data_IF_013157769378
#
_entry.id   IF_013157769378
#
_cell.length_a   1.000
_cell.length_b   1.000
_cell.length_c   1.000
_cell.angle_alpha   90.00
_cell.angle_beta   90.00
_cell.angle_gamma   90.00
#
_symmetry.space_group_name_H-M   'P 1'
#
loop_
_entity.id
_entity.type
_entity.pdbx_description
1 polymer ?
#
# COMPACT_ATOMS: atom_id res chain seq x y z
N UNK A 1 -7.29 80.40 -15.25
CA UNK A 1 -6.80 79.19 -14.70
C UNK A 1 -6.88 78.28 -15.06
N UNK A 2 -6.60 77.42 -16.05
CA UNK A 2 -6.67 76.21 -17.07
C UNK A 2 -5.88 75.28 -16.07
N UNK A 3 -6.52 73.89 -15.29
CA UNK A 3 -5.70 73.11 -14.95
C UNK A 3 -5.95 71.66 -16.27
N UNK A 4 -5.24 71.31 -16.48
CA UNK A 4 -4.63 70.51 -17.79
C UNK A 4 -4.44 69.03 -17.14
N UNK A 5 -5.44 68.30 -17.35
CA UNK A 5 -5.67 66.78 -17.17
C UNK A 5 -4.57 66.10 -17.96
N UNK A 6 -3.41 65.42 -17.98
CA UNK A 6 -2.88 64.52 -18.21
C UNK A 6 -3.16 63.33 -18.11
N UNK A 7 -3.57 62.47 -18.89
CA UNK A 7 -4.34 60.96 -19.11
C UNK A 7 -3.27 60.32 -19.44
N UNK A 8 -2.63 59.19 -18.45
CA UNK A 8 -1.21 58.59 -19.19
C UNK A 8 -2.18 56.99 -19.19
N UNK A 9 -2.25 56.75 -20.69
CA UNK A 9 -2.78 55.63 -20.85
C UNK A 9 -1.77 54.71 -20.44
N UNK A 10 -1.83 53.61 -19.52
CA UNK A 10 -0.97 52.21 -19.35
C UNK A 10 -1.24 51.15 -19.98
N UNK A 11 -0.61 51.13 -21.25
CA UNK A 11 -0.47 50.03 -22.30
C UNK A 11 -0.31 48.58 -21.28
N UNK A 12 -1.18 47.44 -21.28
CA UNK A 12 -0.96 46.73 -20.37
C UNK A 12 -0.10 45.64 -21.94
N UNK A 13 0.84 45.47 -21.87
CA UNK A 13 1.08 44.06 -22.88
C UNK A 13 0.92 42.78 -21.81
N UNK A 14 -0.42 41.91 -22.41
CA UNK A 14 -0.32 40.63 -21.81
C UNK A 14 0.07 40.21 -22.84
N UNK A 15 1.21 39.94 -22.56
CA UNK A 15 2.06 38.43 -23.20
C UNK A 15 1.42 37.51 -22.82
N UNK A 16 0.33 36.59 -23.33
CA UNK A 16 -0.17 35.30 -23.89
C UNK A 16 1.02 34.50 -24.05
N UNK A 17 1.99 34.13 -23.50
CA UNK A 17 2.85 32.43 -23.25
C UNK A 17 2.18 31.43 -23.47
N UNK A 18 1.43 31.08 -25.03
CA UNK A 18 1.25 29.87 -25.31
C UNK A 18 1.74 29.24 -25.06
N UNK A 19 2.27 27.88 -24.53
CA UNK A 19 2.70 26.86 -24.28
C UNK A 19 2.43 26.04 -24.91
N UNK A 20 2.03 25.93 -26.48
CA UNK A 20 2.26 24.96 -27.24
C UNK A 20 3.66 24.12 -27.03
N UNK A 21 3.41 23.06 -26.31
CA UNK A 21 4.15 21.91 -25.72
C UNK A 21 3.97 20.94 -26.79
N UNK A 22 5.01 21.22 -28.48
CA UNK A 22 5.22 20.16 -29.41
C UNK A 22 6.38 19.70 -28.43
N UNK A 23 6.56 18.05 -28.32
CA UNK A 23 7.26 17.08 -28.61
C UNK A 23 8.29 17.17 -29.23
N UNK A 24 9.45 18.31 -28.77
CA UNK A 24 10.95 18.34 -29.32
C UNK A 24 11.43 17.64 -28.79
N UNK A 25 11.67 16.69 -29.27
CA UNK A 25 13.51 15.61 -28.85
C UNK A 25 14.29 16.96 -28.35
N UNK A 26 14.99 16.89 -27.65
CA UNK A 26 16.38 17.66 -28.15
C UNK A 26 17.17 17.57 -28.82
N UNK A 27 18.51 17.94 -29.30
CA UNK A 27 19.35 17.85 -30.62
C UNK A 27 20.05 17.07 -30.25
N UNK A 28 20.08 16.61 -29.08
CA UNK A 28 20.84 14.99 -28.24
C UNK A 28 20.38 14.11 -28.43
N UNK A 29 18.96 14.00 -28.71
CA UNK A 29 18.25 12.98 -28.68
C UNK A 29 18.11 12.77 -27.01
N UNK A 30 18.20 13.42 -26.27
CA UNK A 30 17.68 12.89 -24.81
C UNK A 30 16.34 13.24 -24.21
N UNK A 31 15.56 12.12 -23.98
CA UNK A 31 14.11 11.94 -23.71
C UNK A 31 14.04 12.50 -22.15
N UNK A 32 12.88 13.67 -21.85
CA UNK A 32 12.69 13.96 -20.69
C UNK A 32 11.58 13.49 -20.16
N UNK A 33 11.44 12.50 -19.05
CA UNK A 33 9.89 12.26 -18.32
C UNK A 33 10.10 13.00 -16.88
N UNK A 34 8.85 13.48 -16.76
CA UNK A 34 8.26 13.89 -15.27
C UNK A 34 7.48 12.67 -14.47
N UNK A 35 7.96 12.54 -13.34
CA UNK A 35 7.52 11.47 -12.74
C UNK A 35 7.22 11.89 -11.09
N UNK A 36 6.27 11.41 -10.61
CA UNK A 36 5.68 11.61 -9.41
C UNK A 36 5.22 10.20 -8.31
N UNK A 37 6.00 10.39 -7.30
CA UNK A 37 6.59 8.81 -6.83
C UNK A 37 5.83 8.96 -5.13
N UNK A 38 5.45 8.27 -4.70
CA UNK A 38 4.90 7.97 -3.02
C UNK A 38 6.47 7.35 -2.87
N UNK A 39 6.83 7.93 -2.15
CA UNK A 39 8.33 7.50 -1.84
C UNK A 39 8.67 8.33 -0.36
N UNK A 40 9.30 7.60 0.50
CA UNK A 40 9.69 8.64 1.64
C UNK A 40 11.71 7.84 1.13
N UNK A 41 12.65 8.90 0.67
CA UNK A 41 13.60 8.09 0.56
C UNK A 41 14.70 7.97 1.77
N UNK A 42 14.27 8.85 2.76
CA UNK A 42 14.59 8.47 4.42
C UNK A 42 14.26 7.00 4.82
N UNK A 43 13.26 6.49 4.05
CA UNK A 43 13.30 5.34 5.07
C UNK A 43 14.31 3.90 4.54
N UNK A 44 14.37 3.27 5.13
CA UNK A 44 15.55 2.34 5.56
C UNK A 44 14.76 1.21 4.73
N UNK A 45 13.66 0.82 4.27
CA UNK A 45 13.04 0.33 2.97
C UNK A 45 13.53 0.66 1.70
N UNK A 46 13.80 1.73 1.12
CA UNK A 46 14.35 2.18 -0.23
C UNK A 46 15.66 2.26 -0.38
N UNK A 47 16.73 1.93 0.27
CA UNK A 47 17.94 1.79 0.16
C UNK A 47 18.37 1.29 -1.17
N UNK A 48 17.47 0.37 -1.68
CA UNK A 48 17.67 0.21 -2.96
C UNK A 48 17.23 1.13 -4.42
N UNK A 49 16.41 2.03 -4.17
CA UNK A 49 15.95 2.96 -5.03
C UNK A 49 17.18 3.80 -5.64
N UNK A 50 18.02 4.74 -5.08
CA UNK A 50 19.09 5.44 -5.88
C UNK A 50 19.77 4.27 -6.82
N UNK A 51 20.26 3.08 -6.26
CA UNK A 51 21.44 2.14 -7.07
C UNK A 51 20.61 1.38 -8.34
N UNK A 52 19.06 1.96 -8.17
CA UNK A 52 18.22 1.04 -8.87
C UNK A 52 18.27 2.16 -10.52
N UNK A 53 18.31 3.61 -10.34
CA UNK A 53 18.13 4.83 -10.85
C UNK A 53 19.48 4.84 -12.09
N UNK A 54 20.73 4.49 -10.94
CA UNK A 54 21.98 5.00 -11.15
C UNK A 54 22.37 3.75 -12.01
N UNK A 55 21.64 2.47 -11.47
CA UNK A 55 21.73 1.53 -12.61
C UNK A 55 21.25 1.47 -14.37
N UNK A 56 19.35 2.11 -14.10
CA UNK A 56 19.05 2.64 -15.27
C UNK A 56 19.71 3.43 -15.94
N UNK A 57 20.13 4.51 -15.27
CA UNK A 57 21.07 5.69 -16.07
C UNK A 57 22.27 5.45 -16.65
N UNK A 58 22.81 3.94 -16.67
CA UNK A 58 23.92 3.41 -16.80
C UNK A 58 23.86 2.91 -18.35
N UNK A 59 22.29 2.31 -18.33
CA UNK A 59 22.06 1.66 -19.49
C UNK A 59 20.77 1.78 -20.63
N UNK A 60 20.61 3.35 -20.39
CA UNK A 60 19.79 4.44 -21.19
C UNK A 60 20.34 5.80 -20.68
N UNK A 61 21.71 6.28 -20.85
CA UNK A 61 22.17 7.51 -20.28
C UNK A 61 21.22 8.73 -21.50
N UNK A 62 20.53 8.25 -22.60
CA UNK A 62 19.61 9.27 -23.14
C UNK A 62 18.09 9.48 -22.65
N UNK A 63 17.92 9.15 -21.25
CA UNK A 63 16.70 9.07 -21.11
C UNK A 63 16.82 9.73 -19.59
N UNK A 64 16.21 10.82 -19.18
CA UNK A 64 16.19 11.44 -18.12
C UNK A 64 14.77 11.68 -17.42
N UNK A 65 15.01 11.54 -16.01
CA UNK A 65 13.89 11.19 -15.30
C UNK A 65 13.65 12.49 -14.11
N UNK A 66 12.73 13.11 -14.32
CA UNK A 66 12.69 14.19 -12.99
C UNK A 66 11.71 13.96 -12.19
N UNK A 67 12.29 12.90 -11.07
CA UNK A 67 11.39 12.54 -9.84
C UNK A 67 11.23 14.14 -8.83
N UNK A 68 9.65 13.86 -8.43
CA UNK A 68 9.05 14.06 -7.43
C UNK A 68 8.67 13.22 -6.49
N UNK A 69 8.88 13.57 -5.29
CA UNK A 69 8.61 12.37 -4.08
C UNK A 69 8.03 13.28 -2.91
N UNK A 70 6.91 12.58 -2.45
CA UNK A 70 5.95 12.43 -1.29
C UNK A 70 5.69 11.66 -0.63
N UNK A 71 5.86 11.43 0.65
CA UNK A 71 5.48 10.46 1.35
C UNK A 71 4.05 10.56 1.72
N UNK A 72 3.83 9.23 2.38
CA UNK A 72 2.19 9.20 2.88
C UNK A 72 1.15 9.76 2.01
N UNK A 73 -0.20 9.93 3.30
CA UNK A 73 -1.65 10.63 2.95
C UNK A 73 -1.26 11.78 1.66
N UNK A 74 -0.37 12.21 2.17
CA UNK A 74 -0.33 13.74 0.88
C UNK A 74 0.06 13.46 0.12
N UNK A 75 0.75 12.27 -0.58
CA UNK A 75 0.65 11.77 -2.47
C UNK A 75 -0.64 11.79 -2.68
N UNK A 76 -2.10 11.06 -2.28
CA UNK A 76 -3.12 10.93 -2.73
C UNK A 76 -3.61 12.62 -2.89
N UNK A 77 -3.69 13.24 -2.09
CA UNK A 77 -3.92 14.05 -1.78
C UNK A 77 -3.70 15.36 -3.45
N UNK A 78 -2.20 14.96 -3.04
CA UNK A 78 -1.94 16.64 -4.52
C UNK A 78 -2.05 15.79 -5.50
N UNK A 79 -1.84 14.57 -6.18
CA UNK A 79 -2.06 13.55 -6.80
C UNK A 79 -3.65 13.84 -7.44
N UNK A 80 -4.56 13.90 -6.48
CA UNK A 80 -6.07 14.06 -6.72
C UNK A 80 -6.24 15.04 -7.64
N UNK A 81 -5.43 16.50 -7.10
CA UNK A 81 -6.26 17.70 -7.36
C UNK A 81 -4.86 17.60 -8.54
N UNK A 82 -3.87 17.45 -9.13
CA UNK A 82 -3.16 16.85 -10.50
C UNK A 82 -4.22 16.46 -11.63
N UNK A 83 -4.89 15.10 -10.96
CA UNK A 83 -6.07 14.78 -12.05
C UNK A 83 -6.91 15.57 -11.97
N UNK A 84 -7.41 15.90 -11.08
CA UNK A 84 -8.71 17.04 -11.33
C UNK A 84 -8.90 17.96 -12.63
N UNK A 85 -7.06 18.36 -12.30
CA UNK A 85 -6.93 19.47 -13.19
C UNK A 85 -6.39 18.60 -14.68
N UNK A 86 -6.48 17.21 -14.79
CA UNK A 86 -6.29 16.79 -15.69
C UNK A 86 -4.61 16.89 -16.54
N UNK A 87 -3.54 17.35 -15.05
CA UNK A 87 -2.32 17.97 -15.74
C UNK A 87 -1.56 16.98 -14.78
N UNK A 88 -1.34 15.83 -15.17
CA UNK A 88 -0.21 14.45 -14.64
C UNK A 88 0.73 14.36 -15.22
N UNK A 89 1.86 13.74 -14.50
CA UNK A 89 2.93 13.56 -14.54
C UNK A 89 3.21 12.32 -15.94
N UNK A 90 4.37 12.41 -16.62
CA UNK A 90 4.40 11.20 -17.64
C UNK A 90 4.39 9.87 -16.82
N UNK A 91 5.12 9.79 -15.11
CA UNK A 91 4.67 8.47 -14.83
C UNK A 91 4.41 8.54 -13.54
N UNK A 92 4.05 7.63 -12.67
CA UNK A 92 3.24 8.15 -11.22
C UNK A 92 3.03 6.83 -10.66
N UNK A 93 3.32 6.75 -9.11
CA UNK A 93 2.49 5.71 -8.73
C UNK A 93 0.79 5.36 -9.07
N UNK A 94 0.91 4.22 -8.87
CA UNK A 94 -0.20 4.02 -9.22
C UNK A 94 -0.67 2.55 -8.29
N UNK A 95 -2.28 1.94 -8.05
CA UNK A 95 -2.70 1.09 -7.46
C UNK A 95 -3.86 0.16 -8.47
N UNK A 96 -3.27 -0.84 -8.49
CA UNK A 96 -4.27 -2.07 -8.84
C UNK A 96 -5.76 -1.89 -8.54
N UNK A 97 -6.85 -1.33 -9.22
CA UNK A 97 -8.56 -2.02 -9.23
C UNK A 97 -9.06 -0.25 -8.14
N UNK A 98 -9.56 -0.65 -7.25
CA UNK A 98 -10.34 0.99 -7.03
C UNK A 98 -9.80 2.14 -5.79
N UNK A 99 -8.23 1.52 -5.54
CA UNK A 99 -7.90 2.79 -4.90
C UNK A 99 -7.15 4.15 -5.93
N UNK A 100 -6.99 3.10 -7.03
CA UNK A 100 -6.41 4.27 -8.07
C UNK A 100 -8.27 4.55 -8.88
N UNK A 101 -9.26 3.77 -9.00
CA UNK A 101 -10.42 4.39 -9.80
C UNK A 101 -10.21 5.83 -10.08
N UNK A 102 -10.14 6.67 -9.64
CA UNK A 102 -10.76 8.14 -9.48
C UNK A 102 -9.65 8.53 -10.92
N UNK A 103 -8.50 7.85 -11.36
CA UNK A 103 -7.57 8.07 -12.61
C UNK A 103 -7.98 7.09 -13.65
N UNK A 104 -8.18 5.83 -13.50
CA UNK A 104 -8.76 4.60 -14.12
C UNK A 104 -9.74 4.91 -14.76
N UNK A 105 -10.85 5.31 -14.22
CA UNK A 105 -12.24 5.67 -14.64
C UNK A 105 -12.45 7.37 -15.67
N UNK A 106 -11.40 7.67 -15.82
CA UNK A 106 -11.27 8.69 -16.50
C UNK A 106 -10.43 8.43 -17.54
N UNK A 107 -9.77 7.61 -17.56
CA UNK A 107 -8.59 6.91 -18.93
C UNK A 107 -7.50 7.51 -18.93
N UNK A 108 -6.86 7.81 -17.43
CA UNK A 108 -5.54 8.77 -17.18
C UNK A 108 -4.60 7.73 -17.27
N UNK A 109 -4.63 6.54 -17.29
CA UNK A 109 -3.38 5.50 -16.99
C UNK A 109 -3.40 4.61 -18.49
N UNK A 110 -2.00 4.27 -18.92
CA UNK A 110 -2.18 3.73 -20.35
C UNK A 110 -2.45 2.13 -19.82
N UNK A 111 -3.25 1.72 -20.72
CA UNK A 111 -2.94 0.48 -21.00
C UNK A 111 -1.25 -0.51 -21.68
N UNK A 112 -1.07 -1.36 -20.71
CA UNK A 112 0.02 -2.06 -20.83
C UNK A 112 -0.04 -3.60 -21.64
N UNK A 113 -0.92 -3.93 -21.94
CA UNK A 113 -1.53 -4.78 -22.86
C UNK A 113 -0.94 -5.08 -24.20
N UNK A 114 -0.80 -4.16 -24.67
CA UNK A 114 -0.09 -3.61 -26.19
C UNK A 114 1.05 -3.87 -26.06
N UNK A 115 2.35 -3.86 -24.93
CA UNK A 115 3.29 -3.87 -24.35
C UNK A 115 4.02 -4.82 -23.78
N UNK A 116 2.90 -5.76 -23.57
CA UNK A 116 3.12 -6.98 -22.55
C UNK A 116 3.61 -8.53 -23.48
N UNK A 117 4.44 -8.59 -24.01
CA UNK A 117 4.81 -10.16 -24.94
C UNK A 117 4.41 -10.91 -23.87
N UNK A 118 3.92 -12.32 -24.55
CA UNK A 118 3.64 -13.67 -23.39
C UNK A 118 4.97 -14.14 -22.72
N UNK A 119 6.26 -13.60 -23.87
CA UNK A 119 7.78 -14.49 -23.23
C UNK A 119 8.26 -13.10 -21.88
N UNK A 120 7.32 -12.14 -21.75
CA UNK A 120 8.01 -11.39 -20.76
C UNK A 120 7.04 -11.57 -19.37
N UNK A 121 4.98 -11.93 -19.30
CA UNK A 121 4.46 -12.03 -18.65
C UNK A 121 4.77 -13.86 -18.08
N UNK A 122 5.30 -14.62 -18.59
CA UNK A 122 5.67 -15.64 -18.44
C UNK A 122 6.74 -15.85 -17.30
N UNK A 123 7.80 -14.82 -16.98
CA UNK A 123 8.38 -14.50 -15.87
C UNK A 123 7.59 -14.31 -14.23
N UNK A 124 6.12 -13.81 -14.22
CA UNK A 124 5.76 -13.77 -13.37
C UNK A 124 4.79 -14.62 -12.95
N UNK A 125 4.03 -14.20 -11.51
CA UNK A 125 2.52 -15.48 -11.03
C UNK A 125 1.74 -14.94 -12.09
N UNK A 126 1.09 -15.68 -12.49
CA UNK A 126 -0.04 -15.41 -13.58
C UNK A 126 -1.56 -14.54 -12.43
N UNK A 127 -0.90 -14.06 -10.89
CA UNK A 127 -1.74 -13.66 -10.52
C UNK A 127 -2.22 -12.12 -10.71
N UNK A 128 -0.53 -11.78 -11.05
CA UNK A 128 -0.16 -10.32 -11.19
C UNK A 128 -0.75 -9.89 -12.57
N UNK A 129 -1.69 -10.37 -13.65
CA UNK A 129 -2.06 -10.30 -14.74
C UNK A 129 -3.72 -10.32 -14.55
N UNK A 130 -4.32 -10.41 -13.30
CA UNK A 130 -5.40 -10.35 -13.33
C UNK A 130 -6.39 -9.05 -14.41
N UNK A 131 -7.14 -8.66 -14.56
CA UNK A 131 -7.99 -7.03 -14.87
C UNK A 131 -7.64 -6.24 -13.90
N UNK A 132 -7.00 -5.06 -13.62
CA UNK A 132 -6.76 -4.18 -12.91
C UNK A 132 -8.32 -2.65 -13.80
N UNK A 133 -8.48 -3.16 -14.57
CA UNK A 133 -9.74 -2.08 -15.60
C UNK A 133 -11.02 -3.09 -15.75
N UNK A 134 -11.85 -1.94 -16.23
CA UNK A 134 -13.48 -2.57 -16.41
C UNK A 134 -13.43 -3.34 -17.39
N UNK A 135 -12.54 -3.36 -18.51
CA UNK A 135 -12.72 -4.07 -19.76
C UNK A 135 -11.22 -4.99 -20.18
N UNK A 136 -10.70 -5.29 -18.71
CA UNK A 136 -9.41 -6.42 -18.73
C UNK A 136 -8.18 -5.47 -18.99
N UNK A 137 -8.25 -4.32 -18.76
CA UNK A 137 -6.80 -3.27 -18.72
C UNK A 137 -5.38 -4.03 -17.74
N UNK A 138 -4.49 -4.18 -18.12
CA UNK A 138 -3.69 -3.80 -17.25
C UNK A 138 -2.81 -2.51 -17.12
N UNK A 139 -2.72 -2.03 -15.94
CA UNK A 139 -2.19 -0.79 -15.89
C UNK A 139 -0.62 -0.68 -15.08
N UNK A 140 -0.55 -1.80 -14.33
CA UNK A 140 0.50 -1.97 -13.57
C UNK A 140 1.00 -3.01 -13.95
N UNK A 141 2.40 -3.31 -13.70
CA UNK A 141 3.14 -4.49 -13.03
C UNK A 141 3.86 -4.45 -11.47
N UNK A 142 2.72 -5.01 -10.80
CA UNK A 142 3.60 -5.12 -9.38
C UNK A 142 4.59 -5.48 -8.82
N UNK A 143 5.50 -4.48 -8.62
CA UNK A 143 7.01 -5.41 -7.89
C UNK A 143 6.03 -6.34 -6.97
N UNK A 144 5.32 -6.19 -6.16
CA UNK A 144 5.08 -7.49 -4.90
C UNK A 144 3.58 -7.56 -4.05
N UNK A 145 3.09 -8.87 -3.83
CA UNK A 145 2.24 -9.13 -3.73
C UNK A 145 2.20 -8.78 -1.83
N UNK A 146 1.70 -7.44 -2.36
CA UNK A 146 1.08 -6.58 -0.75
C UNK A 146 0.59 -7.70 -0.03
N UNK A 147 0.50 -8.71 1.28
CA UNK A 147 0.21 -9.08 2.14
C UNK A 147 0.61 -8.26 3.45
N UNK A 148 -0.94 -8.16 3.93
CA UNK A 148 -0.95 -6.57 4.53
C UNK A 148 -1.22 -7.08 6.35
N UNK A 149 -1.46 -8.36 6.48
CA UNK A 149 -1.42 -8.71 7.99
C UNK A 149 -0.28 -10.19 8.17
N UNK A 150 1.20 -9.58 8.92
CA UNK A 150 1.41 -10.21 9.46
C UNK A 150 2.39 -9.77 11.48
N UNK A 151 2.69 -10.48 11.88
CA UNK A 151 3.22 -10.12 13.60
C UNK A 151 3.98 -10.80 13.54
N UNK A 152 5.18 -9.22 13.40
CA UNK A 152 6.40 -9.79 13.83
C UNK A 152 7.10 -9.78 15.86
N UNK A 153 7.39 -10.57 15.84
CA UNK A 153 7.55 -11.20 17.20
C UNK A 153 9.18 -10.70 17.75
N UNK A 154 9.53 -9.98 18.79
CA UNK A 154 11.09 -10.12 19.78
C UNK A 154 10.69 -11.23 20.31
N UNK A 155 11.61 -12.32 19.71
CA UNK A 155 11.50 -13.53 20.84
C UNK A 155 12.38 -13.05 21.96
N UNK A 156 13.27 -12.21 21.46
CA UNK A 156 14.30 -12.03 23.29
C UNK A 156 13.49 -11.66 24.28
N UNK A 157 12.52 -10.48 24.06
CA UNK A 157 11.46 -10.08 24.86
C UNK A 157 10.34 -10.79 25.46
N UNK A 158 10.11 -11.88 24.28
CA UNK A 158 8.94 -13.02 25.29
C UNK A 158 9.51 -13.85 25.98
N UNK A 159 11.04 -14.71 25.75
CA UNK A 159 11.44 -15.42 26.18
C UNK A 159 11.97 -14.50 27.70
N UNK A 160 12.53 -13.35 28.04
CA UNK A 160 12.84 -12.89 28.75
C UNK A 160 11.36 -12.73 30.05
N UNK A 161 10.46 -12.44 29.45
CA UNK A 161 8.73 -12.55 30.25
C UNK A 161 8.27 -13.70 30.52
N UNK A 162 9.14 -14.78 29.97
CA UNK A 162 8.58 -16.13 30.08
C UNK A 162 7.48 -16.34 29.15
N UNK A 163 7.18 -15.66 28.18
CA UNK A 163 5.83 -15.77 27.52
C UNK A 163 5.76 -17.16 26.56
N UNK A 164 5.04 -17.82 26.02
CA UNK A 164 4.50 -18.99 24.55
C UNK A 164 4.29 -18.11 23.49
N UNK A 165 4.65 -18.51 22.38
CA UNK A 165 4.28 -17.93 21.12
C UNK A 165 2.40 -17.97 21.30
N UNK A 166 1.71 -17.07 21.28
CA UNK A 166 0.21 -17.42 21.10
C UNK A 166 -0.17 -17.64 20.03
N UNK A 167 -0.96 -18.63 19.63
CA UNK A 167 -1.75 -19.38 18.73
C UNK A 167 -2.60 -18.79 18.55
N UNK A 168 -3.84 -18.14 19.63
CA UNK A 168 -5.06 -17.54 19.38
C UNK A 168 -4.93 -16.19 19.82
N UNK A 169 -5.49 -15.24 19.35
CA UNK A 169 -5.85 -14.06 19.85
C UNK A 169 -6.30 -13.80 21.60
N UNK A 170 -6.77 -14.99 21.64
CA UNK A 170 -7.51 -15.14 23.16
C UNK A 170 -5.83 -14.97 24.35
N UNK A 171 -5.19 -16.02 23.67
CA UNK A 171 -3.58 -16.28 24.33
C UNK A 171 -3.09 -14.71 24.27
N UNK A 172 -3.04 -14.34 22.89
CA UNK A 172 -2.28 -13.15 23.00
C UNK A 172 -2.77 -11.81 23.88
N UNK A 173 -4.21 -11.79 23.94
CA UNK A 173 -4.72 -11.18 25.40
C UNK A 173 -4.51 -11.18 26.33
N UNK A 174 -4.08 -12.56 26.93
CA UNK A 174 -4.02 -13.29 28.44
C UNK A 174 -2.60 -12.69 28.55
N UNK A 175 -1.49 -12.17 27.53
CA UNK A 175 -0.33 -12.09 27.92
C UNK A 175 0.06 -10.35 28.58
N UNK A 176 -1.17 -9.67 27.73
CA UNK A 176 -1.06 -8.28 28.39
C UNK A 176 -0.73 -7.37 29.26
N UNK A 177 -1.11 -8.59 30.38
CA UNK A 177 -1.07 -7.72 32.35
C UNK A 177 0.64 -8.17 32.36
N UNK A 178 1.03 -8.97 31.77
CA UNK A 178 2.55 -9.77 32.53
C UNK A 178 3.48 -8.44 31.62
N UNK A 179 3.07 -7.81 29.88
CA UNK A 179 4.27 -7.62 29.17
C UNK A 179 3.54 -5.84 29.53
N UNK A 180 3.21 -5.31 29.98
CA UNK A 180 2.44 -4.05 30.31
C UNK A 180 2.78 -3.89 31.88
N UNK A 181 2.89 -4.87 33.06
CA UNK A 181 3.87 -4.70 34.03
C UNK A 181 5.45 -4.56 33.56
N UNK A 182 5.95 -4.82 32.87
CA UNK A 182 7.15 -5.13 32.47
C UNK A 182 7.40 -3.37 31.52
N UNK A 183 6.16 -2.65 31.68
CA UNK A 183 6.27 -1.24 31.11
C UNK A 183 6.63 -1.23 29.40
N UNK A 184 6.42 -2.44 28.96
CA UNK A 184 6.31 -3.11 27.19
C UNK A 184 5.04 -2.41 26.74
N UNK A 185 4.65 -2.61 25.68
CA UNK A 185 4.03 -2.74 24.47
C UNK A 185 3.38 -4.11 24.50
N UNK A 186 2.43 -4.85 24.25
CA UNK A 186 1.99 -5.67 23.76
C UNK A 186 1.80 -6.24 22.34
N UNK A 187 1.15 -5.32 21.91
CA UNK A 187 1.35 -5.69 20.54
C UNK A 187 1.56 -3.59 20.03
N UNK A 188 2.59 -3.37 19.21
CA UNK A 188 2.79 -2.47 18.73
C UNK A 188 2.20 -1.66 16.99
N UNK A 189 1.45 -1.31 16.97
CA UNK A 189 0.20 -0.71 15.69
C UNK A 189 0.27 0.93 15.48
N UNK A 190 0.42 1.42 14.36
CA UNK A 190 0.34 3.03 14.33
C UNK A 190 -0.78 2.86 13.49
N UNK A 191 -2.20 3.79 13.24
CA UNK A 191 -3.38 3.92 12.96
C UNK A 191 -3.61 5.12 12.66
N UNK A 192 -2.73 6.06 12.52
CA UNK A 192 -3.17 7.27 12.29
C UNK A 192 -3.10 8.26 10.60
N UNK A 193 -2.79 7.23 10.22
CA UNK A 193 -2.54 7.40 8.67
C UNK A 193 -4.10 6.63 7.82
N UNK A 194 -4.71 6.46 8.99
CA UNK A 194 -6.52 5.82 8.70
C UNK A 194 -7.14 4.33 8.42
N UNK A 195 -5.41 4.23 7.02
CA UNK A 195 -5.61 3.19 6.18
C UNK A 195 -5.22 1.80 6.74
N UNK A 196 -4.44 1.95 7.73
CA UNK A 196 -3.94 0.90 8.37
C UNK A 196 -4.74 -0.55 8.72
N UNK A 197 -5.79 0.15 10.13
CA UNK A 197 -6.74 -0.55 10.62
C UNK A 197 -7.48 -1.62 9.80
N UNK A 198 -8.02 -0.70 8.22
CA UNK A 198 -8.76 -1.38 7.27
C UNK A 198 -8.48 -2.50 6.46
N UNK A 199 -6.86 -1.76 6.27
CA UNK A 199 -6.06 -2.77 5.26
C UNK A 199 -5.53 -3.95 6.11
N UNK A 200 -5.04 -4.14 7.37
CA UNK A 200 -3.78 -5.16 8.19
C UNK A 200 -5.24 -5.82 8.77
N UNK A 201 -6.17 -5.39 9.84
CA UNK A 201 -6.95 -5.94 10.49
C UNK A 201 -8.26 -5.95 9.79
N UNK A 202 -9.28 -5.05 9.53
CA UNK A 202 -10.63 -5.62 9.09
C UNK A 202 -10.59 -6.36 7.70
N UNK A 203 -9.96 -6.20 6.91
CA UNK A 203 -10.04 -6.90 5.50
C UNK A 203 -9.61 -8.14 5.92
N UNK A 204 -8.26 -8.69 6.98
CA UNK A 204 -8.16 -10.02 7.32
C UNK A 204 -9.39 -10.46 8.00
N UNK A 205 -9.91 -9.57 9.35
CA UNK A 205 -10.59 -10.33 9.58
C UNK A 205 -12.31 -11.05 9.59
N UNK A 206 -12.43 -9.62 8.52
CA UNK A 206 -13.52 -9.90 7.55
C UNK A 206 -13.58 -11.38 6.66
N UNK A 207 -12.40 -11.84 6.25
CA UNK A 207 -11.97 -13.00 5.81
C UNK A 207 -12.47 -13.91 6.29
N UNK A 208 -11.67 -13.89 7.42
CA UNK A 208 -11.54 -15.02 8.26
C UNK A 208 -12.81 -15.35 8.71
N UNK A 209 -13.96 -14.04 9.30
CA UNK A 209 -15.13 -14.53 9.64
C UNK A 209 -16.46 -14.78 8.74
N UNK A 210 -16.40 -14.12 7.39
CA UNK A 210 -17.05 -14.28 6.57
C UNK A 210 -16.72 -14.87 5.09
N UNK A 211 -15.70 -15.17 5.14
CA UNK A 211 -14.78 -15.98 3.65
C UNK A 211 -15.10 -15.16 2.34
N UNK A 212 -13.86 -15.36 1.63
CA UNK A 212 -14.08 -15.13 0.44
C UNK A 212 -15.45 -14.55 -0.38
N UNK A 213 -16.47 -15.74 -0.08
CA UNK A 213 -17.08 -15.90 -1.17
C UNK A 213 -18.39 -14.94 -1.01
N UNK A 214 -17.99 -14.37 0.88
CA UNK A 214 -19.16 -13.30 1.18
C UNK A 214 -18.91 -12.19 0.73
N UNK A 215 -17.58 -11.82 0.49
CA UNK A 215 -17.09 -10.61 0.35
C UNK A 215 -17.47 -10.75 -1.43
N UNK A 216 -17.15 -11.65 -2.49
CA UNK A 216 -17.57 -11.75 -3.89
C UNK A 216 -19.01 -11.19 -3.77
N UNK A 217 -20.17 -11.71 -3.19
CA UNK A 217 -21.58 -11.16 -2.75
C UNK A 217 -21.51 -9.39 -2.39
N UNK A 218 -20.99 -9.19 -0.97
CA UNK A 218 -20.91 -8.00 -1.01
C UNK A 218 -21.18 -6.79 -2.05
N UNK A 219 -19.23 -7.38 -2.71
CA UNK A 219 -19.76 -6.25 -3.86
C UNK A 219 -20.12 -5.93 -4.85
N UNK A 220 -21.71 -7.46 -4.94
CA UNK A 220 -22.23 -7.11 -5.92
C UNK A 220 -23.81 -6.61 -4.96
N UNK A 221 -23.99 -6.32 -4.02
CA UNK A 221 -24.83 -6.25 -3.42
C UNK A 221 -26.32 -7.64 -2.57
N UNK A 222 -25.31 -8.84 -3.00
CA UNK A 222 -26.30 -9.74 -2.75
C UNK A 222 -25.81 -10.10 -0.76
N UNK A 223 -24.96 -9.57 -0.21
CA UNK A 223 -24.65 -9.76 0.94
C UNK A 223 -24.50 -8.11 1.21
N UNK A 224 -24.50 -7.95 2.58
CA UNK A 224 -24.46 -6.63 3.51
C UNK A 224 -23.27 -6.50 4.41
N UNK A 225 -22.40 -5.28 4.29
CA UNK A 225 -21.51 -4.58 5.53
C UNK A 225 -22.62 -4.84 6.69
N UNK A 226 -23.74 -4.91 6.98
CA UNK A 226 -24.68 -4.74 8.32
C UNK A 226 -24.80 -6.28 8.41
N UNK A 227 -24.22 -7.57 7.83
CA UNK A 227 -24.51 -8.98 8.04
C UNK A 227 -23.47 -9.28 9.30
N UNK A 228 -23.86 -9.87 10.16
CA UNK A 228 -23.22 -10.42 11.91
C UNK A 228 -21.66 -10.56 11.46
N UNK A 229 -21.45 -11.22 10.44
CA UNK A 229 -20.02 -11.58 10.28
C UNK A 229 -18.78 -10.10 10.27
N UNK A 230 -19.67 -9.42 9.39
CA UNK A 230 -18.73 -8.18 9.12
C UNK A 230 -18.39 -7.08 10.18
N UNK A 231 -19.52 -7.49 10.85
CA UNK A 231 -20.03 -6.30 12.41
C UNK A 231 -19.22 -7.01 13.62
N UNK A 232 -19.32 -8.35 13.75
CA UNK A 232 -18.11 -9.23 14.45
C UNK A 232 -16.75 -9.06 13.93
N UNK A 233 -16.33 -8.60 12.62
CA UNK A 233 -14.67 -7.98 12.25
C UNK A 233 -14.68 -6.95 12.96
N UNK A 234 -15.91 -6.15 12.99
CA UNK A 234 -15.05 -4.74 13.72
C UNK A 234 -15.16 -5.03 15.26
N UNK A 235 -15.84 -5.91 15.91
CA UNK A 235 -15.81 -6.12 17.23
C UNK A 235 -14.58 -6.41 17.52
N UNK A 236 -13.69 -7.24 16.71
CA UNK A 236 -12.31 -8.19 17.16
C UNK A 236 -11.95 -6.71 17.55
N UNK A 237 -11.68 -5.61 16.37
CA UNK A 237 -10.75 -4.57 16.83
C UNK A 237 -10.90 -3.86 17.86
N UNK A 238 -12.27 -3.61 18.05
CA UNK A 238 -12.34 -2.92 19.33
C UNK A 238 -12.00 -3.71 20.68
N UNK A 239 -12.23 -4.77 20.58
CA UNK A 239 -12.01 -5.59 21.56
C UNK A 239 -10.53 -5.72 21.89
N UNK A 240 -9.33 -5.50 20.67
CA UNK A 240 -8.15 -5.28 21.07
C UNK A 240 -7.45 -4.37 21.54
N UNK A 241 -8.67 -2.95 21.36
CA UNK A 241 -7.98 -1.91 21.99
C UNK A 241 -8.68 -1.83 22.99
N UNK A 242 -10.02 -2.42 23.54
CA UNK A 242 -10.28 -2.70 25.25
C UNK A 242 -9.55 -3.36 26.28
N UNK A 243 -8.80 -3.87 25.44
CA UNK A 243 -7.94 -4.83 26.26
C UNK A 243 -6.70 -4.84 26.48
N UNK A 244 -6.53 -3.51 26.12
CA UNK A 244 -5.21 -2.86 25.65
C UNK A 244 -3.98 -2.96 25.56
N UNK A 245 -3.98 -4.12 24.12
CA UNK A 245 -3.62 -4.84 23.37
C UNK A 245 -2.78 -3.84 22.66
N UNK A 246 -2.72 -2.95 22.09
CA UNK A 246 -2.29 -1.59 21.77
C UNK A 246 -2.05 -0.62 21.93
N UNK A 247 -0.54 0.11 21.74
CA UNK A 247 -0.23 1.27 22.66
C UNK A 247 -1.56 2.41 23.23
N UNK A 248 -1.38 3.06 23.49
CA UNK A 248 -2.15 4.29 24.19
C UNK A 248 -1.94 5.41 23.20
N UNK A 249 -3.19 5.82 22.38
CA UNK A 249 -3.32 6.79 21.83
C UNK A 249 -2.69 5.86 20.27
N UNK A 250 -3.15 4.89 19.59
CA UNK A 250 -3.55 4.10 18.33
C UNK A 250 -3.43 4.73 17.66
N UNK A 251 -4.34 5.53 17.46
CA UNK A 251 -5.11 6.56 16.54
C UNK A 251 -4.36 8.16 16.14
N UNK A 252 -3.55 8.14 17.17
CA UNK A 252 -1.96 9.37 16.80
C UNK A 252 -1.14 8.55 16.57
N UNK A 253 -1.12 7.37 16.73
CA UNK A 253 0.84 7.10 16.22
C UNK A 253 0.82 6.93 14.90
N UNK A 254 1.80 6.85 13.92
CA UNK A 254 2.29 6.96 13.00
C UNK A 254 3.00 5.59 12.81
N UNK A 255 2.84 4.86 11.45
CA UNK A 255 3.41 3.60 10.92
C UNK A 255 5.12 3.62 11.23
N UNK A 256 5.48 4.93 10.88
CA UNK A 256 6.99 4.90 11.38
C UNK A 256 6.94 4.64 12.91
N UNK A 257 6.67 5.69 13.71
CA UNK A 257 6.71 5.74 14.95
C UNK A 257 6.54 3.94 15.68
N UNK A 258 5.97 3.36 15.26
CA UNK A 258 4.88 2.12 15.47
C UNK A 258 6.14 1.13 15.25
N UNK A 259 6.80 0.96 14.33
CA UNK A 259 7.70 0.32 14.01
C UNK A 259 8.90 0.66 14.10
N UNK A 260 9.24 1.61 14.37
CA UNK A 260 10.69 2.06 15.11
C UNK A 260 10.63 2.13 16.47
N UNK A 261 9.49 1.86 17.18
CA UNK A 261 9.34 1.61 18.43
C UNK A 261 9.82 0.30 19.13
N UNK A 262 9.21 -0.63 18.04
CA UNK A 262 9.60 -1.90 18.01
C UNK A 262 10.87 -2.31 17.69
N UNK A 263 11.66 -1.44 16.91
CA UNK A 263 13.28 -1.78 16.76
C UNK A 263 13.82 -1.43 18.08
N UNK A 264 13.44 -0.47 19.27
CA UNK A 264 13.78 0.16 20.05
C UNK A 264 13.58 -0.84 21.12
N UNK A 265 13.21 -2.29 21.17
CA UNK A 265 12.81 -3.02 22.15
C UNK A 265 11.47 -2.03 23.11
N UNK A 266 10.85 -1.38 22.35
CA UNK A 266 9.62 -1.15 23.35
C UNK A 266 8.42 -2.09 23.29
N UNK A 267 8.38 -2.94 22.21
CA UNK A 267 7.02 -4.10 22.26
C UNK A 267 7.58 -5.36 21.97
N UNK A 268 6.62 -6.33 22.67
CA UNK A 268 7.30 -7.76 21.98
C UNK A 268 6.51 -7.95 20.65
N UNK A 269 5.32 -7.64 19.97
CA UNK A 269 4.75 -8.09 19.10
C UNK A 269 4.56 -6.73 18.14
N UNK A 270 4.67 -6.60 16.83
CA UNK A 270 4.43 -5.41 15.62
C UNK A 270 3.27 -5.99 14.94
N UNK A 271 2.48 -5.06 14.73
CA UNK A 271 1.79 -5.68 13.60
C UNK A 271 1.82 -4.85 12.37
N UNK A 272 2.38 -5.24 11.82
CA UNK A 272 2.69 -4.67 10.07
C UNK A 272 2.66 -5.38 8.56
N UNK A 273 2.97 -5.28 7.93
CA UNK A 273 2.57 -6.02 6.41
C UNK A 273 4.24 -6.52 6.04
N UNK A 274 4.43 -7.18 4.95
CA UNK A 274 5.56 -8.10 4.43
C UNK A 274 6.50 -6.97 4.26
N UNK A 275 6.22 -5.73 4.09
CA UNK A 275 7.18 -4.97 3.51
C UNK A 275 8.00 -4.18 4.12
N UNK A 276 7.79 -4.69 5.66
CA UNK A 276 8.45 -3.97 6.38
C UNK A 276 9.63 -4.75 6.56
N UNK A 277 10.05 -5.87 6.27
CA UNK A 277 11.41 -6.77 6.73
C UNK A 277 12.23 -5.69 6.19
N UNK A 278 12.49 -5.38 5.40
CA UNK A 278 13.88 -4.36 4.91
C UNK A 278 13.94 -3.32 5.65
N UNK A 279 13.00 -2.45 5.97
CA UNK A 279 13.19 -1.77 7.25
C UNK A 279 13.74 -1.77 9.02
N UNK A 280 13.20 -3.30 9.14
CA UNK A 280 13.60 -3.92 10.43
C UNK A 280 15.27 -4.56 10.41
N UNK A 281 15.02 -4.75 9.17
CA UNK A 281 16.92 -5.66 8.68
C UNK A 281 17.81 -3.98 9.01
N UNK A 282 17.30 -2.64 8.23
CA UNK A 282 18.05 -1.98 7.85
C UNK A 282 18.33 -0.90 9.50
N UNK A 283 17.22 -0.71 10.15
CA UNK A 283 17.38 -0.15 11.52
C UNK A 283 17.72 -0.61 12.55
N UNK A 284 17.45 -1.85 13.04
CA UNK A 284 17.81 -2.65 13.88
C UNK A 284 19.11 -3.14 14.19
N UNK A 285 19.54 -2.97 15.62
CA UNK A 285 20.72 -3.92 15.70
C UNK A 285 21.04 -5.26 15.37
N UNK A 286 22.14 -5.55 14.68
CA UNK A 286 21.91 -6.77 14.19
C UNK A 286 21.81 -8.25 15.35
N UNK A 287 22.19 -7.91 17.14
CA UNK A 287 21.77 -8.86 17.77
C UNK A 287 20.47 -8.80 17.95
N UNK A 288 19.58 -7.66 17.48
CA UNK A 288 18.32 -7.88 18.43
C UNK A 288 17.24 -8.06 16.89
N UNK A 289 17.81 -7.86 15.52
CA UNK A 289 16.77 -8.12 14.27
C UNK A 289 17.68 -9.85 14.65
N UNK A 290 18.57 -10.24 14.80
CA UNK A 290 18.31 -11.56 14.87
C UNK A 290 17.57 -12.97 16.00
N UNK A 291 16.78 -12.30 16.56
CA UNK A 291 15.58 -12.22 17.81
C UNK A 291 14.44 -11.87 17.04
N UNK A 292 14.11 -11.75 15.52
CA UNK A 292 12.86 -11.10 15.43
C UNK A 292 12.49 -12.81 14.76
N UNK A 293 11.24 -12.68 14.86
CA UNK A 293 10.23 -14.08 13.72
C UNK A 293 8.83 -13.34 13.17
N UNK A 294 8.98 -13.51 12.18
CA UNK A 294 7.54 -13.10 11.48
C UNK A 294 6.13 -14.35 11.60
N UNK A 295 5.41 -14.29 12.26
CA UNK A 295 4.16 -15.08 12.29
C UNK A 295 2.52 -14.69 11.86
N UNK A 296 2.09 -15.82 11.40
CA UNK A 296 0.45 -15.27 11.03
C UNK A 296 -0.10 -14.63 12.30
N UNK A 297 -1.37 -13.69 12.21
CA UNK A 297 -1.68 -12.97 12.92
C UNK A 297 -2.58 -14.26 13.93
N UNK A 298 -2.49 -14.21 15.14
CA UNK A 298 -3.29 -15.80 15.77
C UNK A 298 -4.84 -15.99 14.83
N UNK A 299 -4.87 -17.00 15.81
CA UNK A 299 -6.59 -17.45 15.75
C UNK A 299 -7.51 -16.59 16.02
N UNK A 300 -8.80 -16.47 15.35
CA UNK A 300 -9.70 -15.74 16.21
C UNK A 300 -11.07 -16.82 16.06
N UNK A 301 -11.61 -16.40 17.64
CA UNK A 301 -13.10 -17.29 17.93
C UNK A 301 -13.99 -16.86 16.71
N UNK A 302 -14.32 -18.40 15.82
CA UNK A 302 -15.39 -18.19 14.87
C UNK A 302 -15.30 -17.92 13.52
N UNK A 303 -13.75 -17.94 13.24
CA UNK A 303 -13.04 -18.16 12.16
C UNK A 303 -13.73 -18.56 11.05
N UNK A 304 -14.39 -18.86 10.06
CA UNK A 304 -14.60 -19.38 8.47
C UNK A 304 -13.30 -20.06 8.12
N UNK A 305 -12.53 -18.91 7.83
CA UNK A 305 -10.98 -19.19 6.87
C UNK A 305 -10.15 -19.20 7.80
N UNK A 306 -9.87 -20.51 8.22
CA UNK A 306 -8.58 -20.40 9.19
C UNK A 306 -7.67 -19.86 8.87
N UNK A 307 -7.04 -19.09 9.66
CA UNK A 307 -5.76 -18.11 9.27
C UNK A 307 -5.42 -17.72 8.11
N UNK A 308 -6.42 -17.31 7.39
CA UNK A 308 -6.26 -16.29 6.14
C UNK A 308 -5.63 -15.14 6.42
N UNK A 309 -5.19 -14.08 5.53
CA UNK A 309 -5.09 -13.05 5.33
C UNK A 309 -5.35 -12.41 4.66
N UNK A 310 -4.63 -10.72 4.56
CA UNK A 310 -5.39 -10.05 3.14
C UNK A 310 -4.24 -9.56 2.79
N UNK A 311 -4.08 -9.79 1.21
CA UNK A 311 -3.07 -9.42 -0.09
C UNK A 311 -3.90 -8.98 -1.05
N UNK A 312 -2.84 -7.85 -1.63
CA UNK A 312 -3.36 -7.25 -2.61
C UNK A 312 -2.08 -6.87 -3.51
N UNK A 313 -2.54 -6.70 -5.07
CA UNK A 313 -1.38 -5.95 -5.65
C UNK A 313 -0.67 -4.67 -5.49
N UNK A 314 0.97 -4.50 -4.87
CA UNK A 314 1.64 -3.49 -4.25
C UNK A 314 1.45 -2.58 -5.57
N UNK A 315 1.26 -1.17 -4.82
CA UNK A 315 1.41 0.07 -5.63
C UNK A 315 2.84 -0.37 -6.68
N UNK A 316 2.68 0.34 -8.14
CA UNK A 316 3.63 0.43 -8.93
C UNK A 316 3.74 1.84 -10.06
N UNK A 317 4.86 1.65 -10.39
CA UNK A 317 4.99 2.91 -11.30
C UNK A 317 4.08 2.62 -12.92
N UNK A 318 2.81 3.80 -13.07
CA UNK A 318 2.20 3.84 -14.04
C UNK A 318 2.25 4.58 -14.96
N UNK A 319 1.87 4.82 -16.47
CA UNK A 319 2.18 5.37 -17.40
C UNK A 319 1.38 6.17 -17.46
N UNK A 320 1.04 7.31 -18.08
CA UNK A 320 0.28 8.62 -18.61
C UNK A 320 -0.10 7.96 -20.01
N UNK A 321 -2.06 7.79 -19.84
CA UNK A 321 -2.64 7.77 -21.01
C UNK A 321 -1.91 8.07 -22.84
N UNK A 322 -1.83 9.84 -21.96
CA UNK A 322 -1.35 10.56 -23.27
C UNK A 322 0.12 10.36 -24.05
N UNK A 323 1.18 9.18 -23.43
CA UNK A 323 2.17 9.47 -23.50
C UNK A 323 2.21 8.74 -25.02
N UNK A 324 3.24 9.21 -25.83
CA UNK A 324 3.63 8.36 -27.38
C UNK A 324 5.04 8.76 -28.02
N UNK A 325 5.36 7.68 -28.84
CA UNK A 325 6.55 7.95 -29.27
C UNK A 325 7.36 7.95 -28.30
N UNK A 326 9.05 8.62 -28.54
CA UNK A 326 9.77 8.47 -28.01
C UNK A 326 9.62 8.65 -25.85
N UNK A 327 8.67 9.28 -25.81
CA UNK A 327 8.26 9.49 -24.27
C UNK A 327 7.93 7.97 -23.57
N UNK A 328 6.45 7.89 -24.51
CA UNK A 328 6.15 6.34 -23.93
C UNK A 328 7.06 4.85 -24.41
N UNK A 329 7.99 4.69 -25.31
CA UNK A 329 9.10 3.93 -25.42
C UNK A 329 10.38 4.11 -23.96
N UNK A 330 10.53 5.28 -23.40
CA UNK A 330 11.47 5.80 -22.40
C UNK A 330 10.46 5.10 -21.16
N UNK A 331 9.63 5.52 -21.01
CA UNK A 331 8.93 5.30 -19.84
C UNK A 331 8.62 3.55 -19.89
N UNK A 332 8.42 2.84 -20.57
CA UNK A 332 8.24 1.52 -21.41
C UNK A 332 9.37 1.07 -20.51
N UNK A 333 10.77 1.58 -21.38
CA UNK A 333 11.84 1.31 -20.80
C UNK A 333 12.31 1.05 -19.30
N UNK A 334 12.16 2.49 -18.99
CA UNK A 334 12.27 2.53 -17.24
C UNK A 334 11.52 1.24 -16.57
N UNK A 335 10.07 0.89 -16.58
CA UNK A 335 9.21 0.31 -16.16
C UNK A 335 9.29 -1.34 -16.13
N UNK A 336 10.11 -1.88 -17.86
CA UNK A 336 10.32 -2.94 -18.43
C UNK A 336 11.93 -3.38 -17.08
N UNK A 337 12.46 -2.51 -16.71
CA UNK A 337 13.64 -2.46 -16.68
C UNK A 337 13.32 -2.46 -15.06
N UNK A 338 12.84 -1.67 -14.33
CA UNK A 338 12.95 -1.84 -12.72
C UNK A 338 12.14 -3.34 -12.15
N UNK A 339 10.94 -3.83 -13.41
CA UNK A 339 10.31 -5.10 -12.60
C UNK A 339 11.14 -6.16 -13.91
N UNK A 340 12.08 -5.51 -14.56
CA UNK A 340 12.93 -6.79 -15.71
C UNK A 340 13.69 -7.36 -14.64
N UNK A 341 14.76 -8.42 -15.10
CA UNK A 341 15.52 -9.14 -14.23
C UNK A 341 16.84 -8.60 -13.51
N UNK A 342 17.12 -7.26 -14.15
CA UNK A 342 18.45 -6.23 -13.39
C UNK A 342 17.34 -5.82 -12.27
N UNK A 343 16.16 -5.03 -12.89
CA UNK A 343 15.58 -4.56 -10.87
C UNK A 343 15.35 -5.03 -10.19
N UNK A 344 14.62 -6.59 -10.03
CA UNK A 344 14.05 -7.48 -9.32
C UNK A 344 15.93 -8.11 -8.61
N UNK A 345 16.60 -8.12 -9.40
CA UNK A 345 17.95 -8.65 -8.76
C UNK A 345 18.06 -7.75 -7.90
N UNK A 346 18.45 -6.41 -8.44
CA UNK A 346 18.52 -5.78 -7.41
C UNK A 346 17.64 -5.41 -5.96
N UNK A 347 16.39 -5.83 -6.12
CA UNK A 347 15.45 -5.73 -5.48
C UNK A 347 15.78 -6.77 -4.15
N UNK A 348 16.16 -7.80 -4.84
CA UNK A 348 16.06 -9.20 -4.59
C UNK A 348 17.66 -9.05 -3.32
N UNK A 349 18.94 -7.99 -3.47
CA UNK A 349 20.47 -7.94 -3.34
C UNK A 349 19.98 -7.10 -1.76
N UNK A 350 18.23 -6.18 -1.30
CA UNK A 350 17.83 -5.20 -0.51
C UNK A 350 16.82 -5.97 0.19
N UNK A 351 16.26 -7.64 0.24
CA UNK A 351 15.62 -7.93 0.87
C UNK A 351 14.16 -8.11 0.80
N UNK A 352 13.92 -7.67 -0.85
CA UNK A 352 12.26 -6.98 -1.26
C UNK A 352 12.13 -7.93 -2.11
N UNK A 353 11.46 -8.55 -1.96
CA UNK A 353 10.59 -10.09 -2.42
C UNK A 353 9.87 -9.73 -3.61
N UNK A 354 10.29 -9.72 -5.27
CA UNK A 354 9.53 -9.16 -6.05
C UNK A 354 9.11 -10.33 -6.83
N UNK A 355 7.21 -9.78 -7.70
CA UNK A 355 6.64 -10.80 -8.17
C UNK A 355 7.10 -11.55 -9.10
N UNK A 356 8.13 -11.07 -9.82
CA UNK A 356 8.76 -11.97 -10.83
C UNK A 356 9.22 -13.14 -10.31
N UNK A 357 8.91 -14.14 -11.15
CA UNK A 357 9.58 -15.79 -10.59
C UNK A 357 11.17 -15.56 -10.37
N UNK A 358 11.73 -16.11 -9.74
CA UNK A 358 13.60 -15.96 -9.27
C UNK A 358 13.70 -16.96 -8.48
N UNK A 359 14.94 -18.00 -8.93
CA UNK A 359 15.58 -18.41 -8.21
C UNK A 359 16.48 -17.99 -7.38
N UNK A 360 15.58 -18.45 -5.93
CA UNK A 360 16.04 -17.67 -4.86
C UNK A 360 17.35 -18.33 -4.24
N UNK A 361 17.71 -19.66 -4.83
CA UNK A 361 18.83 -20.66 -4.54
C UNK A 361 20.21 -19.33 -4.74
N UNK A 362 20.19 -18.58 -5.58
CA UNK A 362 20.98 -17.60 -5.92
C UNK A 362 21.20 -16.40 -4.70
N UNK A 363 20.35 -16.11 -4.09
CA UNK A 363 19.75 -15.40 -3.40
C UNK A 363 20.53 -15.90 -1.88
N UNK A 364 21.37 -14.92 -0.77
CA UNK A 364 21.29 -15.50 0.30
C UNK A 364 20.36 -14.77 1.52
N UNK A 365 18.81 -15.33 1.18
CA UNK A 365 17.65 -14.84 2.02
C UNK A 365 18.06 -14.70 3.27
N UNK A 366 17.34 -13.38 3.52
CA UNK A 366 17.50 -13.00 5.21
C UNK A 366 16.52 -14.05 5.68
N UNK A 367 17.12 -14.87 7.30
CA UNK A 367 16.10 -16.03 7.92
C UNK A 367 14.65 -15.53 7.91
N UNK A 368 14.37 -13.80 8.07
CA UNK A 368 12.98 -13.39 8.02
C UNK A 368 12.43 -13.90 6.64
N UNK A 369 12.81 -12.91 5.75
CA UNK A 369 12.51 -13.21 4.11
C UNK A 369 11.75 -14.64 4.18
N UNK A 370 12.88 -15.90 4.37
CA UNK A 370 12.19 -16.97 4.56
C UNK A 370 11.23 -17.44 5.01
N UNK A 371 10.87 -17.13 6.47
CA UNK A 371 9.67 -17.12 6.98
C UNK A 371 8.58 -16.57 6.66
N UNK A 372 8.74 -15.36 6.26
CA UNK A 372 7.56 -14.96 5.29
C UNK A 372 7.44 -15.39 4.41
N UNK A 373 7.98 -15.96 3.28
CA UNK A 373 7.50 -16.57 1.98
C UNK A 373 6.76 -17.95 2.60
N UNK A 374 7.76 -18.67 3.05
CA UNK A 374 6.99 -20.15 3.97
C UNK A 374 5.49 -19.82 4.57
N UNK A 375 5.34 -18.30 5.39
CA UNK A 375 4.05 -18.29 6.52
C UNK A 375 2.93 -17.67 5.02
N UNK A 376 3.81 -16.90 4.40
CA UNK A 376 2.62 -16.86 2.39
C UNK A 376 2.33 -17.77 2.13
N UNK A 377 3.33 -18.51 1.64
CA UNK A 377 2.48 -20.32 0.50
C UNK A 377 1.61 -21.00 1.44
N UNK A 378 1.54 -21.22 2.91
CA UNK A 378 1.02 -21.94 3.74
C UNK A 378 -0.19 -20.90 4.28
N UNK A 379 -0.30 -19.70 3.32
CA UNK A 379 -2.29 -18.98 3.89
C UNK A 379 -2.81 -18.75 2.74
N UNK A 380 -4.43 -18.63 2.98
CA UNK A 380 -4.98 -18.47 1.90
C UNK A 380 -5.13 -16.89 2.27
N UNK A 381 -5.54 -15.67 1.12
CA UNK A 381 -5.12 -14.84 0.82
C UNK A 381 -6.63 -14.19 0.34
N UNK A 382 -7.73 -13.61 1.56
CA UNK A 382 -9.01 -12.31 1.37
C UNK A 382 -8.36 -11.87 0.39
N UNK A 383 -9.53 -10.57 0.41
CA UNK A 383 -9.14 -8.87 -0.44
C UNK A 383 -8.80 -7.95 0.58
N UNK A 384 -8.08 -7.14 0.23
CA UNK A 384 -7.61 -5.38 0.20
C UNK A 384 -8.57 -5.08 0.37
N UNK A 385 -9.65 -4.33 1.26
CA UNK A 385 -11.00 -3.44 1.03
C UNK A 385 -11.20 -2.62 0.45
N UNK A 386 -9.89 -1.59 0.27
CA UNK A 386 -9.69 -0.96 -0.20
C UNK A 386 -8.93 -1.06 -2.11
N UNK A 387 -8.45 -2.07 -2.42
CA UNK A 387 -8.22 -2.92 -3.16
C UNK A 387 -9.78 -3.00 -4.17
N UNK A 388 -10.64 -3.30 -4.00
CA UNK A 388 -11.97 -3.90 -4.49
C UNK A 388 -13.23 -2.93 -4.34
N UNK A 389 -13.22 -1.89 -2.88
CA UNK A 389 -14.61 -1.21 -2.90
C UNK A 389 -14.11 -0.09 -3.39
N UNK A 390 -15.25 0.77 -3.64
CA UNK A 390 -15.29 2.22 -4.01
C UNK A 390 -13.83 2.88 -2.70
N UNK A 391 -12.80 3.61 -3.56
CA UNK A 391 -12.60 4.61 -2.90
C UNK A 391 -12.41 5.51 -2.01
N UNK A 392 -13.75 6.15 -2.49
CA UNK A 392 -14.17 7.03 -1.45
C UNK A 392 -15.29 7.07 -0.51
N UNK A 393 -15.82 5.41 -0.33
CA UNK A 393 -16.73 5.62 0.67
C UNK A 393 -15.60 4.89 1.44
N UNK A 394 -14.72 4.26 0.74
CA UNK A 394 -13.26 3.54 1.77
C UNK A 394 -12.59 5.34 2.76
N UNK A 395 -12.19 5.75 2.11
CA UNK A 395 -11.14 6.88 2.55
C UNK A 395 -12.42 7.90 3.79
N UNK A 396 -12.92 7.91 3.20
CA UNK A 396 -14.10 9.05 3.32
C UNK A 396 -14.92 8.83 4.64
N UNK A 397 -15.34 7.69 4.85
CA UNK A 397 -16.15 6.67 5.92
C UNK A 397 -15.55 5.78 6.47
N UNK A 398 -15.15 4.81 5.89
CA UNK A 398 -14.69 3.36 6.32
C UNK A 398 -13.58 3.50 7.50
N UNK A 399 -12.83 4.34 6.84
CA UNK A 399 -11.26 4.16 8.20
C UNK A 399 -11.59 5.52 9.02
N UNK A 400 -12.12 6.23 8.67
CA UNK A 400 -12.45 7.52 9.72
C UNK A 400 -13.42 6.79 10.65
N UNK A 401 -14.15 5.69 10.31
CA UNK A 401 -15.85 5.04 11.24
C UNK A 401 -14.78 4.15 11.79
N UNK A 402 -13.72 3.23 11.61
CA UNK A 402 -12.17 2.81 12.13
C UNK A 402 -12.32 2.79 13.52
N UNK A 403 -11.19 4.26 13.15
CA UNK A 403 -11.06 4.94 14.39
C UNK A 403 -12.04 5.46 15.01
N UNK A 404 -13.34 5.56 14.82
CA UNK A 404 -14.21 6.21 15.85
C UNK A 404 -14.87 5.23 16.75
N UNK A 405 -15.07 4.00 16.23
CA UNK A 405 -15.27 2.55 16.64
C UNK A 405 -13.96 2.21 17.71
N UNK A 406 -12.95 2.39 17.40
CA UNK A 406 -11.75 1.93 17.78
C UNK A 406 -11.56 3.29 19.66
N UNK A 407 -11.97 4.41 19.15
CA UNK A 407 -12.12 5.34 20.36
C UNK A 407 -13.67 5.08 20.85
N UNK A 408 -14.72 4.38 21.10
CA UNK A 408 -15.80 4.71 21.43
C UNK A 408 -16.73 5.22 21.15
N UNK A 409 -16.56 6.27 19.63
CA UNK A 409 -17.39 6.96 19.99
C UNK A 409 -18.26 7.02 18.88
N UNK A 410 -18.20 5.23 18.02
CA UNK A 410 -19.47 5.17 17.23
C UNK A 410 -19.57 3.34 17.77
N UNK A 411 -20.55 2.52 17.38
CA UNK A 411 -20.18 1.07 17.68
C UNK A 411 -20.10 0.51 16.16
N UNK A 412 -19.66 -0.70 16.43
CA UNK A 412 -19.38 -1.45 15.15
C UNK A 412 -20.50 -1.76 14.07
N UNK A 413 -21.90 -1.45 14.97
CA UNK A 413 -23.22 -1.88 14.04
C UNK A 413 -23.61 -0.46 12.93
N UNK A 414 -23.34 0.59 13.97
CA UNK A 414 -23.75 2.42 13.19
C UNK A 414 -22.41 1.64 12.15
N UNK A 415 -21.44 1.97 12.29
CA UNK A 415 -20.30 1.83 11.47
C UNK A 415 -20.83 0.86 9.75
N UNK A 416 -21.24 0.00 10.45
CA UNK A 416 -21.48 -0.77 9.13
C UNK A 416 -22.64 -0.79 8.91
N UNK A 417 -23.95 0.09 9.26
CA UNK A 417 -25.15 0.68 8.58
C UNK A 417 -24.66 1.37 7.72
N UNK A 418 -23.74 2.50 8.76
CA UNK A 418 -23.45 3.92 7.76
C UNK A 418 -22.91 3.40 6.35
N UNK A 419 -21.89 2.71 6.47
CA UNK A 419 -21.10 2.22 5.02
C UNK A 419 -21.98 1.54 4.37
N UNK A 420 -22.97 0.38 4.88
CA UNK A 420 -23.33 -0.41 3.71
C UNK A 420 -24.64 1.13 3.00
N UNK A 421 -25.56 1.61 3.72
CA UNK A 421 -26.01 2.61 3.08
C UNK A 421 -25.18 3.68 2.11
N UNK A 422 -23.96 4.02 2.28
CA UNK A 422 -22.69 4.70 1.35
C UNK A 422 -22.97 3.64 -0.14
N UNK A 423 -22.44 2.93 0.44
CA UNK A 423 -22.07 1.57 -0.83
C UNK A 423 -23.50 1.16 -2.01
N UNK A 424 -24.40 1.50 -1.13
CA UNK A 424 -25.75 0.61 -1.63
C UNK A 424 -25.91 1.86 -2.31
N UNK A 425 -25.65 3.38 -1.95
CA UNK A 425 -26.02 4.84 -2.79
C UNK A 425 -25.46 5.09 -3.88
N UNK A 426 -23.78 4.80 -3.80
CA UNK A 426 -22.71 5.12 -4.50
C UNK A 426 -22.03 4.03 -4.99
N UNK A 427 -21.82 2.99 -4.79
CA UNK A 427 -20.58 2.51 -5.49
C UNK A 427 -21.56 1.75 -6.76
N UNK A 428 -21.26 2.03 -7.94
CA UNK A 428 -21.53 1.53 -9.09
C UNK A 428 -21.13 -0.04 -9.66
N UNK A 429 -20.40 -0.68 -8.94
CA UNK A 429 -20.70 -2.44 -9.57
C UNK A 429 -21.60 -3.28 -8.43
N UNK A 430 -22.34 -2.43 -7.40
CA UNK A 430 -23.82 -2.73 -6.50
C UNK A 430 -25.01 -2.07 -7.62
N UNK A 431 -24.64 -0.85 -8.32
CA UNK A 431 -25.80 -0.96 -9.29
C UNK A 431 -26.37 -1.77 -10.48
N UNK A 432 -25.61 -2.63 -10.93
CA UNK A 432 -25.89 -3.42 -11.94
C UNK A 432 -26.31 -4.70 -11.31
#
# INVERSE_FOLDING_TARGET
>A
MKKLIIVTLLFLCVFTFAFARGQQTPPDGTVTLTAYHQMDLASPQYVYWPITLDAFARKYPNIKIEWEYVSGEQFHDKFQAMAASGDIPDMFTCYAGARSGYIINRGMVKDLRPLLTEQFKSNYSSSIWEPQGPNGEIYIISPNMAVCTVIYVNTKLQRDLGLSMPATLDEMIAQVPRIRQANLTPLMFGNKGVWQAQSFLLSMLTDRMAGKAWFDRAMVGTAKFTDPQFVGALEVIKRMVDTQLFPAGVNQLEGPEAWGAFVQNQAVYLLDAGWRIPALKNAAAPADYANYQVIAFPAVNGEVTKGSSAATLGEAIAMNAKLSGAKADAAWNFISFIYGEEGCDILMQYDTIPTRKLDFSKYGLDPLNRQYIELTNSQSMGYVIDAVMDGEGVNNLLNPGIQAVMMGSKTSAQLAAEYEAWVAANDSNRRR
#
